data_IF_663136875582
#
_entry.id   IF_663136875582
#
_cell.length_a   1.000
_cell.length_b   1.000
_cell.length_c   1.000
_cell.angle_alpha   90.00
_cell.angle_beta   90.00
_cell.angle_gamma   90.00
#
_symmetry.space_group_name_H-M   'P 1'
#
loop_
_entity.id
_entity.type
_entity.pdbx_description
1 polymer ?
#
# COMPACT_ATOMS: atom_id res chain seq x y z
N UNK A 1 11.16 22.05 0.08
CA UNK A 1 10.41 21.53 1.32
C UNK A 1 10.67 20.27 1.68
N UNK A 2 11.83 19.44 1.18
CA UNK A 2 11.92 17.76 1.37
C UNK A 2 13.04 17.59 2.48
N UNK A 3 13.83 18.60 2.68
CA UNK A 3 14.75 18.21 4.41
C UNK A 3 14.40 18.17 5.34
N UNK A 4 13.59 19.23 5.50
CA UNK A 4 12.65 18.45 7.15
C UNK A 4 11.95 17.25 7.18
N UNK A 5 11.71 16.63 5.77
CA UNK A 5 11.13 15.30 6.09
C UNK A 5 12.26 13.91 6.42
N UNK A 6 13.63 14.74 5.63
CA UNK A 6 14.85 13.61 6.18
C UNK A 6 15.08 13.65 7.91
N UNK A 7 14.63 14.84 8.39
CA UNK A 7 14.87 14.98 9.91
C UNK A 7 13.74 14.82 10.78
N UNK A 8 12.74 14.24 10.50
CA UNK A 8 12.00 13.78 11.35
C UNK A 8 12.24 13.01 12.23
N UNK A 9 11.21 13.21 13.60
CA UNK A 9 12.36 12.44 14.91
C UNK A 9 11.81 10.51 14.34
N UNK A 10 12.92 10.00 14.15
CA UNK A 10 12.63 8.75 13.64
C UNK A 10 12.80 8.10 15.20
N UNK A 11 12.29 6.51 15.46
CA UNK A 11 12.35 5.41 16.33
C UNK A 11 13.47 4.84 16.01
N UNK A 12 14.07 4.74 17.57
CA UNK A 12 15.05 3.75 18.14
C UNK A 12 15.80 2.19 17.00
N UNK A 13 14.08 2.06 16.93
CA UNK A 13 14.44 0.86 15.30
C UNK A 13 14.37 1.10 14.05
N UNK A 14 13.92 2.06 13.95
CA UNK A 14 14.16 2.52 12.27
C UNK A 14 16.21 3.13 11.49
N UNK A 15 16.39 2.08 10.95
CA UNK A 15 17.78 3.00 10.68
C UNK A 15 17.45 4.49 9.99
N UNK A 16 18.23 5.24 10.03
CA UNK A 16 18.37 6.99 9.44
C UNK A 16 18.27 6.12 7.95
N UNK A 17 19.67 5.67 7.36
CA UNK A 17 19.90 5.37 5.64
C UNK A 17 18.70 4.93 5.27
N UNK A 18 18.07 3.60 5.69
CA UNK A 18 17.10 3.44 5.53
C UNK A 18 15.52 4.26 4.93
N UNK A 19 15.30 4.77 6.29
CA UNK A 19 14.22 6.44 6.04
C UNK A 19 15.05 7.09 4.91
N UNK A 20 16.00 7.38 5.00
CA UNK A 20 16.52 8.12 3.92
C UNK A 20 16.41 7.95 2.13
N UNK A 21 16.43 6.88 2.15
CA UNK A 21 16.40 5.35 1.14
C UNK A 21 14.89 5.57 0.50
N UNK A 22 13.97 5.51 1.50
CA UNK A 22 12.43 5.94 1.51
C UNK A 22 12.04 7.12 1.07
N UNK A 23 12.92 8.35 1.25
CA UNK A 23 12.44 9.89 1.70
C UNK A 23 12.73 10.05 -0.21
N UNK A 24 13.60 9.52 -0.28
CA UNK A 24 14.72 9.76 -1.83
C UNK A 24 13.30 9.05 -2.84
N UNK A 25 12.86 8.09 -2.61
CA UNK A 25 11.79 6.97 -3.20
C UNK A 25 10.54 8.16 -3.09
N UNK A 26 10.28 8.78 -2.82
CA UNK A 26 8.82 9.30 -1.86
C UNK A 26 9.11 10.53 -2.82
N UNK A 27 10.41 11.41 -3.15
CA UNK A 27 10.94 12.78 -3.53
C UNK A 27 10.66 12.23 -4.67
N UNK A 28 11.86 11.40 -5.88
CA UNK A 28 10.93 10.85 -6.85
C UNK A 28 9.88 10.85 -7.58
N UNK A 29 8.99 9.84 -6.61
CA UNK A 29 7.36 9.61 -6.98
C UNK A 29 6.85 10.90 -7.27
N UNK A 30 7.39 12.13 -6.37
CA UNK A 30 6.58 13.35 -6.02
C UNK A 30 6.80 14.27 -7.24
N UNK A 31 8.23 13.74 -7.67
CA UNK A 31 8.82 15.03 -8.92
C UNK A 31 7.66 14.60 -10.60
N UNK A 32 7.44 12.89 -10.29
CA UNK A 32 6.63 12.56 -11.36
C UNK A 32 5.90 12.18 -10.88
N UNK A 33 5.17 13.24 -10.41
CA UNK A 33 3.24 13.60 -9.78
C UNK A 33 2.69 12.01 -10.14
N UNK A 34 3.35 11.64 -8.82
CA UNK A 34 2.72 10.02 -8.92
C UNK A 34 2.25 9.47 -7.58
N UNK A 35 2.97 10.52 -7.01
CA UNK A 35 1.78 10.23 -5.48
C UNK A 35 2.58 11.77 -4.29
N UNK A 36 1.93 12.13 -3.86
CA UNK A 36 2.42 13.60 -3.02
C UNK A 36 3.08 13.29 -1.75
N UNK A 37 4.42 14.10 -1.73
CA UNK A 37 4.98 13.79 -0.29
C UNK A 37 5.27 15.01 0.69
N UNK A 38 3.86 14.87 1.50
CA UNK A 38 3.80 15.40 2.61
C UNK A 38 4.33 15.30 3.87
N UNK A 39 4.67 15.94 4.80
CA UNK A 39 4.77 15.43 6.23
C UNK A 39 3.80 14.79 7.00
N UNK A 40 2.44 14.59 6.41
CA UNK A 40 1.73 13.93 6.74
C UNK A 40 1.62 12.60 6.13
N UNK A 41 2.09 12.53 5.04
CA UNK A 41 2.86 11.08 4.36
C UNK A 41 3.82 10.35 5.16
N UNK A 42 4.94 11.31 5.65
CA UNK A 42 6.19 10.67 6.53
C UNK A 42 5.78 9.75 7.86
N UNK A 43 4.60 10.83 8.27
CA UNK A 43 4.44 10.32 9.57
C UNK A 43 3.36 8.82 9.39
N UNK A 44 2.66 9.08 8.55
CA UNK A 44 1.66 7.67 8.02
C UNK A 44 2.70 6.65 7.77
N UNK A 45 3.93 6.57 7.12
CA UNK A 45 5.16 5.91 6.57
C UNK A 45 5.55 5.08 7.86
N UNK A 46 5.62 5.96 9.25
CA UNK A 46 6.85 5.34 10.00
C UNK A 46 5.13 4.54 10.75
N UNK A 47 4.29 4.95 11.03
CA UNK A 47 3.00 4.53 11.56
C UNK A 47 3.02 3.00 10.74
N UNK A 48 2.75 3.06 9.46
CA UNK A 48 2.90 1.51 9.10
C UNK A 48 3.84 0.91 9.41
N UNK A 49 5.11 1.10 9.28
CA UNK A 49 6.20 0.55 9.65
C UNK A 49 6.60 0.05 10.77
N UNK A 50 5.92 0.63 11.70
CA UNK A 50 5.33 0.60 13.29
C UNK A 50 4.49 -0.74 13.23
N UNK A 51 3.44 -0.66 12.41
CA UNK A 51 2.59 -1.74 12.60
C UNK A 51 3.28 -3.23 11.84
N UNK A 52 3.92 -2.94 10.55
CA UNK A 52 4.24 -3.84 10.27
C UNK A 52 5.85 -4.88 11.04
N UNK A 53 6.40 -3.70 11.67
CA UNK A 53 7.16 -4.51 12.61
C UNK A 53 6.40 -5.49 13.96
N UNK A 54 5.03 -4.91 14.27
CA UNK A 54 4.40 -5.37 15.51
C UNK A 54 4.06 -6.47 15.19
N UNK A 55 4.08 -6.80 13.63
CA UNK A 55 3.22 -7.89 13.00
C UNK A 55 4.47 -8.68 12.08
N UNK A 56 5.72 -8.59 13.38
CA UNK A 56 7.09 -9.15 12.91
C UNK A 56 7.73 -9.21 11.64
N UNK A 57 7.32 -8.10 10.92
CA UNK A 57 8.26 -7.85 9.61
C UNK A 57 9.28 -7.19 9.66
N UNK A 58 10.62 -7.43 8.67
CA UNK A 58 11.50 -6.29 9.35
C UNK A 58 11.48 -5.16 8.29
N UNK A 59 11.34 -3.99 8.85
CA UNK A 59 11.09 -2.71 8.48
C UNK A 59 11.89 -2.31 7.07
N UNK A 60 13.39 -2.42 7.52
CA UNK A 60 14.23 -2.31 6.58
C UNK A 60 13.96 -2.72 5.17
N UNK A 61 13.63 -4.14 5.13
CA UNK A 61 13.44 -5.12 3.74
C UNK A 61 11.75 -4.29 3.82
N UNK A 62 11.31 -4.14 4.34
CA UNK A 62 9.78 -3.22 3.52
C UNK A 62 9.59 -2.12 3.05
N UNK A 63 10.87 -1.19 3.32
CA UNK A 63 11.56 -0.53 2.56
C UNK A 63 12.02 -0.87 1.15
N UNK A 64 13.24 -1.77 1.52
CA UNK A 64 14.01 -1.62 0.06
C UNK A 64 13.58 -2.43 -1.01
N UNK A 65 11.88 -3.43 -0.57
CA UNK A 65 11.23 -3.77 -0.87
C UNK A 65 10.09 -2.89 -2.19
N UNK A 66 9.64 -1.84 -1.44
CA UNK A 66 9.10 -0.81 -1.73
C UNK A 66 10.21 0.19 -3.15
N UNK A 67 11.19 0.20 -2.38
CA UNK A 67 12.10 0.96 -3.16
C UNK A 67 12.42 0.31 -4.71
N UNK A 68 12.70 -0.96 -4.95
CA UNK A 68 13.04 -2.01 -5.69
C UNK A 68 11.92 -1.79 -6.76
N UNK A 69 10.64 -2.43 -6.08
CA UNK A 69 9.76 -2.43 -7.58
C UNK A 69 8.63 -1.00 -7.25
N UNK A 70 9.35 0.27 -6.93
CA UNK A 70 8.76 1.39 -7.11
C UNK A 70 7.72 1.79 -6.18
N UNK A 71 6.97 0.99 -5.52
CA UNK A 71 6.18 1.24 -4.17
C UNK A 71 5.97 2.66 -3.52
N UNK A 72 4.62 2.91 -4.33
CA UNK A 72 4.52 4.30 -3.27
C UNK A 72 3.44 4.17 -1.66
N UNK A 73 3.47 2.48 -1.30
CA UNK A 73 3.16 2.50 0.01
C UNK A 73 4.06 1.33 0.07
N UNK A 74 4.41 1.22 1.97
CA UNK A 74 4.94 0.43 2.68
C UNK A 74 4.55 -1.03 3.26
N UNK A 75 4.84 -1.63 2.85
CA UNK A 75 4.10 -3.48 2.68
C UNK A 75 5.19 -4.13 3.25
N UNK A 76 4.58 -5.54 3.86
CA UNK A 76 5.49 -6.85 4.39
C UNK A 76 6.34 -6.90 2.95
N UNK A 77 8.06 -7.06 3.09
CA UNK A 77 8.55 -8.04 2.15
C UNK A 77 8.23 -9.53 1.52
N UNK A 78 8.10 -9.56 1.19
CA UNK A 78 7.69 -11.13 0.61
C UNK A 78 8.38 -11.86 1.27
N UNK A 79 7.94 -12.37 2.65
CA UNK A 79 8.97 -12.85 3.69
C UNK A 79 9.72 -14.59 2.88
N UNK A 80 11.43 -14.52 3.02
CA UNK A 80 12.18 -15.52 3.32
C UNK A 80 11.07 -16.50 3.99
N UNK A 81 11.04 -17.64 3.52
CA UNK A 81 9.71 -18.70 3.80
C UNK A 81 9.63 -19.01 5.45
N UNK A 82 10.03 -18.53 6.40
CA UNK A 82 9.59 -18.33 7.96
C UNK A 82 8.10 -17.91 8.54
N UNK A 83 7.93 -16.74 7.28
CA UNK A 83 6.67 -16.13 8.16
C UNK A 83 5.60 -16.66 7.24
N UNK A 84 6.08 -17.45 5.65
CA UNK A 84 4.68 -18.02 5.23
C UNK A 84 4.35 -19.21 5.25
N UNK A 85 4.01 -19.67 6.62
CA UNK A 85 3.31 -20.67 6.56
C UNK A 85 1.78 -20.49 6.82
N UNK A 86 1.01 -20.78 5.71
CA UNK A 86 -0.56 -20.74 5.52
C UNK A 86 -0.69 -21.14 3.99
N UNK A 87 -1.37 -22.04 3.54
CA UNK A 87 -1.79 -21.92 2.64
C UNK A 87 -1.90 -21.88 1.01
N UNK A 88 -0.55 -22.85 0.55
CA UNK A 88 -0.71 -23.63 -0.63
C UNK A 88 -2.07 -23.56 -1.61
N UNK A 89 -3.17 -23.58 -2.41
CA UNK A 89 -4.00 -24.04 -2.93
C UNK A 89 -4.58 -22.82 -4.24
N UNK A 90 -4.17 -22.91 -5.24
CA UNK A 90 -4.77 -22.29 -6.54
C UNK A 90 -4.08 -20.93 -7.32
N UNK A 91 -3.40 -21.82 -8.36
CA UNK A 91 -2.24 -20.70 -9.46
C UNK A 91 -3.34 -20.08 -9.95
N UNK A 92 -3.65 -18.61 -9.21
CA UNK A 92 -4.23 -17.54 -9.97
C UNK A 92 -3.36 -17.15 -11.13
N UNK A 93 -3.76 -16.79 -12.35
CA UNK A 93 -2.93 -16.33 -13.21
C UNK A 93 -2.43 -14.64 -13.01
N UNK A 94 -1.52 -15.05 -13.39
CA UNK A 94 -0.42 -13.55 -13.21
C UNK A 94 -0.84 -12.40 -13.60
N UNK A 95 -2.19 -12.36 -14.45
CA UNK A 95 -2.89 -10.97 -14.57
C UNK A 95 -4.37 -10.97 -13.76
N UNK A 96 -4.84 -11.76 -12.93
CA UNK A 96 -6.11 -12.09 -12.20
C UNK A 96 -6.78 -11.06 -12.18
N UNK A 97 -6.23 -9.85 -11.45
CA UNK A 97 -6.42 -8.32 -11.45
C UNK A 97 -7.28 -7.81 -12.14
N UNK A 98 -6.82 -7.71 -13.65
CA UNK A 98 -7.19 -6.85 -14.87
C UNK A 98 -8.37 -7.66 -15.22
N UNK A 99 -9.24 -8.32 -14.74
CA UNK A 99 -10.44 -8.92 -15.10
C UNK A 99 -11.29 -8.78 -14.16
N UNK A 100 -12.98 -8.58 -14.59
CA UNK A 100 -13.56 -8.56 -13.23
C UNK A 100 -13.91 -10.34 -12.75
N UNK A 101 -14.43 -11.14 -14.49
CA UNK A 101 -13.73 -12.80 -13.29
C UNK A 101 -12.83 -13.32 -12.79
N UNK A 102 -11.74 -12.94 -13.52
CA UNK A 102 -10.37 -13.03 -12.27
C UNK A 102 -10.29 -12.41 -10.55
N UNK A 103 -11.01 -11.28 -10.33
CA UNK A 103 -11.44 -10.25 -9.54
C UNK A 103 -12.47 -10.76 -8.54
N UNK A 104 -13.11 -12.08 -9.18
CA UNK A 104 -14.26 -12.14 -8.53
C UNK A 104 -13.84 -13.94 -7.86
N UNK A 105 -13.21 -14.53 -8.95
CA UNK A 105 -12.57 -15.90 -8.07
C UNK A 105 -11.50 -15.87 -7.42
N UNK A 106 -10.69 -14.72 -7.20
CA UNK A 106 -9.68 -14.21 -6.24
C UNK A 106 -10.22 -13.86 -4.87
N UNK A 107 -11.85 -13.33 -4.98
CA UNK A 107 -12.62 -12.74 -4.07
C UNK A 107 -13.23 -14.09 -3.43
N UNK A 108 -13.37 -14.97 -4.01
CA UNK A 108 -14.20 -16.13 -3.71
C UNK A 108 -13.31 -17.15 -2.64
N UNK A 109 -11.82 -17.19 -3.64
CA UNK A 109 -10.61 -17.92 -2.46
C UNK A 109 -10.55 -17.13 -1.19
N UNK A 110 -10.55 -16.01 -1.07
CA UNK A 110 -10.20 -15.12 -0.05
C UNK A 110 -11.80 -14.80 1.01
N UNK A 111 -12.66 -15.96 0.59
CA UNK A 111 -13.90 -15.12 1.41
C UNK A 111 -14.41 -14.30 1.63
N UNK A 112 -14.27 -13.54 0.48
CA UNK A 112 -15.25 -12.00 0.06
C UNK A 112 -16.61 -12.22 -1.13
N UNK A 113 -17.59 -12.27 -0.46
CA UNK A 113 -18.43 -11.97 -1.12
C UNK A 113 -18.84 -10.87 -1.73
N UNK A 114 -19.72 -10.78 -3.12
CA UNK A 114 -20.11 -9.59 -3.68
C UNK A 114 -21.59 -9.55 -3.29
N UNK A 115 -22.00 -8.14 -2.88
CA UNK A 115 -22.69 -8.29 -2.23
C UNK A 115 -23.93 -7.70 -3.34
N UNK A 116 -25.26 -7.86 -3.52
CA UNK A 116 -26.07 -7.81 -4.78
C UNK A 116 -26.33 -6.16 -5.21
N UNK A 117 -26.17 -5.02 -4.15
CA UNK A 117 -26.43 -3.34 -4.07
C UNK A 117 -25.07 -2.75 -3.99
N UNK A 118 -24.07 -3.88 -4.33
CA UNK A 118 -22.30 -3.07 -3.90
C UNK A 118 -21.93 -2.98 -5.49
N UNK A 119 -21.73 -1.45 -5.38
CA UNK A 119 -20.43 -1.52 -7.15
C UNK A 119 -19.35 -1.94 -6.66
N UNK A 120 -19.06 -2.40 -8.12
CA UNK A 120 -17.93 -3.52 -8.04
C UNK A 120 -16.29 -3.07 -7.84
N UNK A 121 -16.20 -1.21 -8.07
CA UNK A 121 -14.97 -1.06 -7.52
C UNK A 121 -15.13 -1.25 -5.88
N UNK A 122 -15.67 -0.99 -5.46
CA UNK A 122 -15.90 -1.06 -4.19
C UNK A 122 -15.53 -3.03 -3.82
N UNK A 123 -16.07 -3.75 -4.37
CA UNK A 123 -15.70 -4.97 -3.96
C UNK A 123 -14.65 -5.35 -4.85
N UNK A 124 -13.83 -5.11 -5.66
CA UNK A 124 -12.11 -5.01 -5.65
C UNK A 124 -11.27 -4.52 -4.93
N UNK A 125 -11.66 -2.85 -4.45
CA UNK A 125 -10.94 -2.66 -3.52
C UNK A 125 -10.72 -3.61 -2.43
N UNK A 126 -12.44 -4.12 -1.76
CA UNK A 126 -11.97 -5.24 -0.78
C UNK A 126 -11.10 -6.78 -1.01
N UNK A 127 -10.84 -7.15 -2.14
CA UNK A 127 -10.83 -8.18 -2.51
C UNK A 127 -9.13 -7.91 -2.83
N UNK A 128 -9.02 -6.68 -2.90
CA UNK A 128 -7.07 -6.05 -3.51
C UNK A 128 -6.83 -5.87 -1.83
N UNK A 129 -7.49 -5.50 -1.13
CA UNK A 129 -7.42 -5.08 0.54
C UNK A 129 -6.50 -6.59 1.07
N UNK A 130 -7.67 -7.91 1.01
CA UNK A 130 -7.88 -9.09 1.70
C UNK A 130 -6.92 -10.00 0.98
N UNK A 131 -6.19 -10.02 -0.76
CA UNK A 131 -5.38 -10.30 -1.39
C UNK A 131 -4.19 -10.04 -1.07
N UNK A 132 -3.94 -9.29 0.32
CA UNK A 132 -2.54 -7.98 0.31
C UNK A 132 -1.78 -7.26 -0.51
N UNK A 133 -0.65 -6.86 -0.08
CA UNK A 133 0.48 -6.18 -1.20
C UNK A 133 0.49 -6.94 -2.34
N UNK A 134 0.53 -5.87 -3.65
CA UNK A 134 0.76 -6.40 -4.62
C UNK A 134 0.23 -5.45 -6.02
N UNK A 135 0.53 -5.88 -7.46
CA UNK A 135 0.56 -5.06 -8.39
C UNK A 135 -0.84 -4.73 -8.30
N UNK A 136 -1.78 -5.38 -8.05
CA UNK A 136 -3.03 -4.80 -8.25
C UNK A 136 -3.76 -4.23 -7.72
N UNK A 137 -2.96 -3.52 -6.29
CA UNK A 137 -3.25 -1.98 -5.48
C UNK A 137 -2.78 -1.32 -6.00
N UNK A 138 -1.34 -1.48 -6.61
CA UNK A 138 -0.96 -0.18 -7.44
C UNK A 138 -1.55 0.19 -8.59
N UNK A 139 -1.44 -0.77 -9.62
CA UNK A 139 -2.30 -0.70 -10.80
C UNK A 139 -3.80 0.01 -10.26
N UNK A 140 -4.54 -0.42 -9.47
CA UNK A 140 -5.41 0.77 -9.08
C UNK A 140 -5.39 1.74 -8.57
N UNK A 141 -4.68 2.33 -7.41
CA UNK A 141 -3.89 3.34 -7.46
C UNK A 141 -3.70 4.40 -8.22
N UNK A 142 -2.81 3.52 -9.72
CA UNK A 142 -2.63 4.75 -10.49
C UNK A 142 -3.59 4.66 -11.43
N UNK A 143 -4.43 3.99 -11.47
CA UNK A 143 -5.39 4.39 -12.36
C UNK A 143 -6.43 5.34 -11.75
N UNK A 144 -6.95 5.08 -10.82
CA UNK A 144 -7.82 6.27 -9.85
C UNK A 144 -7.15 7.35 -9.42
N UNK A 145 -5.83 7.52 -9.24
CA UNK A 145 -5.43 8.86 -10.03
C UNK A 145 -4.92 9.51 -11.04
N UNK A 146 -5.28 8.20 -11.74
CA UNK A 146 -5.18 9.59 -13.37
C UNK A 146 -6.85 9.79 -13.32
N UNK A 147 -7.63 9.39 -12.55
CA UNK A 147 -9.03 9.62 -13.06
C UNK A 147 -9.44 11.03 -11.89
N UNK A 148 -9.01 11.02 -10.84
CA UNK A 148 -9.35 11.66 -9.41
C UNK A 148 -8.23 11.65 -8.13
N UNK A 149 -7.43 13.11 -8.11
CA UNK A 149 -6.66 12.57 -6.74
C UNK A 149 -7.63 12.20 -5.54
N UNK A 150 -8.43 13.08 -5.36
CA UNK A 150 -9.31 12.59 -3.96
C UNK A 150 -9.94 11.14 -3.98
N UNK A 151 -10.19 10.47 -5.07
CA UNK A 151 -10.36 9.11 -5.50
C UNK A 151 -8.44 8.45 -4.97
N UNK A 152 -8.02 8.89 -5.52
CA UNK A 152 -6.50 8.25 -4.94
C UNK A 152 -5.92 8.32 -3.36
N UNK A 153 -6.40 9.48 -2.49
CA UNK A 153 -6.02 9.56 -1.72
C UNK A 153 -7.23 8.60 -0.59
N UNK A 154 -8.01 8.44 -1.23
CA UNK A 154 -9.55 7.39 -0.49
C UNK A 154 -8.97 5.83 -0.53
N UNK A 155 -8.18 5.64 -1.83
CA UNK A 155 -7.68 4.32 -1.97
C UNK A 155 -6.66 4.26 -0.86
N UNK A 156 -5.79 4.91 -1.10
CA UNK A 156 -4.18 4.72 -0.40
C UNK A 156 -4.77 5.08 1.04
N UNK A 157 -5.66 6.16 1.84
CA UNK A 157 -6.07 5.59 3.23
C UNK A 157 -6.93 4.23 3.50
N UNK A 158 -7.75 3.76 2.63
CA UNK A 158 -8.38 2.53 2.89
C UNK A 158 -7.53 1.04 2.59
N UNK A 159 -6.30 1.10 1.75
CA UNK A 159 -5.66 0.38 1.82
C UNK A 159 -4.59 -0.05 2.60
N UNK A 160 -4.12 1.27 3.30
CA UNK A 160 -3.09 1.83 4.36
C UNK A 160 -3.73 1.50 5.92
N UNK A 161 -5.01 1.39 5.62
CA UNK A 161 -6.05 1.70 7.17
C UNK A 161 -5.69 3.05 7.63
N UNK A 162 -5.94 3.76 7.53
CA UNK A 162 -5.34 5.78 7.68
C UNK A 162 -6.68 6.19 7.86
N UNK A 163 -7.07 6.25 9.44
CA UNK A 163 -7.77 7.05 9.48
C UNK A 163 -8.32 8.31 8.50
N UNK A 164 -9.10 9.03 7.40
CA UNK A 164 -9.10 10.21 6.70
C UNK A 164 -9.55 11.19 7.82
N UNK A 165 -8.71 11.84 7.93
CA UNK A 165 -8.99 13.04 8.59
C UNK A 165 -9.99 13.91 7.63
N UNK A 166 -11.22 13.70 8.32
CA UNK A 166 -12.38 14.52 7.46
C UNK A 166 -11.93 15.98 7.56
N UNK A 167 -11.03 16.45 6.86
CA UNK A 167 -11.13 18.14 6.73
C UNK A 167 -12.25 18.47 5.99
N UNK A 168 -12.79 18.97 7.35
CA UNK A 168 -14.21 19.60 7.33
C UNK A 168 -14.25 20.72 6.70
N UNK A 169 -14.87 20.94 5.50
CA UNK A 169 -15.36 22.03 4.76
C UNK A 169 -16.37 22.11 4.46
N UNK A 170 -17.33 22.74 5.51
CA UNK A 170 -19.03 23.10 5.35
C UNK A 170 -19.63 23.26 4.22
#
# INVERSE_FOLDING_TARGET
MHGELRSIELPDWLPVDAWLDWCEHREAKAADKSAPWAHATAKVSIKRLTKLRDAGHDPVACIDEAVLRGWTGLFPAKADPAAASSTSGGSVPPDWWKTAPGIRERGKQLGIEEKPNQVFEQYKARVFKAAGPGEWMEDMLRTVGRESEERYDALYAFFNDIPREQGGNS
#
